data_IF_801671033752
#
_entry.id   IF_801671033752
#
_cell.length_a   1.000
_cell.length_b   1.000
_cell.length_c   1.000
_cell.angle_alpha   90.00
_cell.angle_beta   90.00
_cell.angle_gamma   90.00
#
_symmetry.space_group_name_H-M   'P 1'
#
loop_
_entity.id
_entity.type
_entity.pdbx_description
1 polymer ?
#
# COMPACT_ATOMS: atom_id res chain seq x y z
N UNK A 1 -14.40 -27.43 23.87
CA UNK A 1 -13.07 -25.75 22.99
C UNK A 1 -12.01 -25.34 24.37
N UNK A 2 -10.58 -25.43 23.40
CA UNK A 2 -9.58 -25.18 24.58
C UNK A 2 -9.61 -23.31 24.68
N UNK A 3 -8.52 -22.66 25.62
CA UNK A 3 -8.87 -21.60 25.94
C UNK A 3 -7.96 -20.61 24.49
N UNK A 4 -7.13 -21.46 23.85
CA UNK A 4 -6.56 -20.80 22.63
C UNK A 4 -7.14 -20.99 21.06
N UNK A 5 -8.41 -22.06 21.10
CA UNK A 5 -9.20 -21.77 19.98
C UNK A 5 -10.15 -20.76 19.86
N UNK A 6 -10.36 -20.73 21.19
CA UNK A 6 -11.42 -19.51 21.61
C UNK A 6 -11.06 -18.22 21.37
N UNK A 7 -9.53 -17.65 21.27
CA UNK A 7 -8.73 -16.76 21.44
C UNK A 7 -8.61 -16.23 19.67
N UNK A 8 -8.20 -17.73 19.06
CA UNK A 8 -7.54 -17.52 17.89
C UNK A 8 -9.29 -17.09 16.91
N UNK A 9 -10.16 -17.91 17.38
CA UNK A 9 -11.61 -17.07 16.64
C UNK A 9 -12.36 -15.81 17.01
N UNK A 10 -11.54 -15.50 18.08
CA UNK A 10 -12.45 -14.01 18.61
C UNK A 10 -11.02 -12.89 17.82
N UNK A 11 -9.88 -13.72 17.66
CA UNK A 11 -8.92 -12.50 16.79
C UNK A 11 -9.11 -12.62 15.48
N UNK A 12 -9.90 -13.65 14.43
CA UNK A 12 -10.35 -14.05 13.11
C UNK A 12 -11.76 -13.05 13.08
N UNK A 13 -12.34 -12.89 13.80
CA UNK A 13 -13.62 -12.33 13.95
C UNK A 13 -12.85 -10.48 13.88
N UNK A 14 -12.39 -10.11 14.92
CA UNK A 14 -11.84 -9.21 14.80
C UNK A 14 -10.78 -8.39 13.50
N UNK A 15 -10.27 -9.63 12.61
CA UNK A 15 -9.37 -9.11 11.68
C UNK A 15 -10.70 -8.85 10.72
N UNK A 16 -11.91 -9.75 10.88
CA UNK A 16 -12.72 -9.63 9.71
C UNK A 16 -13.39 -8.50 9.96
N UNK A 17 -14.08 -7.91 11.35
CA UNK A 17 -14.85 -6.49 11.35
C UNK A 17 -13.53 -5.65 10.56
N UNK A 18 -12.14 -5.37 11.06
CA UNK A 18 -11.70 -4.22 10.52
C UNK A 18 -11.23 -4.38 8.85
N UNK A 19 -11.28 -5.34 8.43
CA UNK A 19 -11.35 -5.68 6.90
C UNK A 19 -12.34 -5.06 6.58
N UNK A 20 -13.77 -5.56 6.90
CA UNK A 20 -14.96 -4.69 6.37
C UNK A 20 -15.42 -3.16 6.90
N UNK A 21 -14.55 -2.72 7.93
CA UNK A 21 -14.34 -1.17 7.95
C UNK A 21 -13.82 -0.81 6.94
N UNK A 22 -12.68 -0.90 6.43
CA UNK A 22 -11.44 -1.02 4.99
C UNK A 22 -12.50 -0.99 4.27
N UNK A 23 -13.25 -2.10 3.85
CA UNK A 23 -14.14 -2.02 2.40
C UNK A 23 -15.07 -1.01 2.74
N UNK A 24 -15.71 -0.53 3.38
CA UNK A 24 -16.73 0.41 3.32
C UNK A 24 -16.07 1.66 2.65
N UNK A 25 -15.08 2.13 3.75
CA UNK A 25 -13.80 3.38 3.62
C UNK A 25 -14.19 3.61 2.22
N UNK A 26 -13.21 2.38 1.68
CA UNK A 26 -12.97 2.09 0.01
C UNK A 26 -14.07 2.13 -1.11
N UNK A 27 -15.49 1.38 -0.42
CA UNK A 27 -16.34 1.79 -1.20
C UNK A 27 -16.82 3.50 -1.30
N UNK A 28 -16.63 3.94 -0.51
CA UNK A 28 -16.98 5.49 -0.51
C UNK A 28 -15.94 6.30 -1.69
N UNK A 29 -15.01 5.41 -1.99
CA UNK A 29 -13.79 6.13 -2.76
C UNK A 29 -14.10 5.41 -4.40
N UNK A 30 -15.54 4.89 -4.20
CA UNK A 30 -15.39 3.99 -5.67
C UNK A 30 -14.46 2.66 -5.65
N UNK A 31 -13.40 2.38 -5.15
CA UNK A 31 -12.60 0.87 -5.10
C UNK A 31 -13.75 0.11 -4.18
N UNK A 32 -13.83 -1.03 -5.03
CA UNK A 32 -14.42 -2.49 -4.58
C UNK A 32 -13.64 -3.39 -4.39
N UNK A 33 -13.40 -2.89 -3.00
CA UNK A 33 -12.63 -4.36 -2.40
C UNK A 33 -13.85 -5.63 -1.71
N UNK A 34 -12.90 -6.41 -1.68
CA UNK A 34 -13.85 -7.66 -0.71
C UNK A 34 -13.04 -8.83 0.03
N UNK A 35 -13.25 -9.64 0.88
CA UNK A 35 -12.50 -9.81 1.54
C UNK A 35 -11.08 -10.83 1.29
N UNK A 36 -11.53 -11.12 -0.10
CA UNK A 36 -10.14 -12.01 -0.83
C UNK A 36 -9.37 -10.72 -0.77
N UNK A 37 -9.49 -9.87 -1.28
CA UNK A 37 -8.50 -8.36 -1.56
C UNK A 37 -7.57 -8.22 -0.38
N UNK A 38 -7.65 -8.80 0.32
CA UNK A 38 -6.88 -8.79 1.63
C UNK A 38 -5.32 -10.13 1.89
N UNK A 39 -4.71 -9.50 1.61
CA UNK A 39 -3.33 -10.50 1.99
C UNK A 39 -3.62 -11.17 3.52
N UNK A 40 -2.99 -12.26 4.17
CA UNK A 40 -2.80 -12.75 5.53
C UNK A 40 -1.93 -11.69 5.93
N UNK A 41 -2.03 -11.46 7.45
CA UNK A 41 -1.00 -10.87 7.63
C UNK A 41 0.29 -10.81 8.08
N UNK A 42 0.31 -12.53 7.78
CA UNK A 42 1.82 -12.62 8.06
C UNK A 42 2.58 -12.59 6.48
N UNK A 43 2.14 -13.43 5.82
CA UNK A 43 1.95 -12.62 4.19
C UNK A 43 2.70 -11.77 3.80
N UNK A 44 1.69 -10.64 4.20
CA UNK A 44 1.99 -9.12 4.22
C UNK A 44 3.64 -8.44 5.15
N UNK A 45 3.54 -8.96 6.46
CA UNK A 45 5.19 -8.88 7.01
C UNK A 45 6.01 -9.44 6.16
N UNK A 46 5.80 -10.76 5.83
CA UNK A 46 6.98 -11.16 5.21
C UNK A 46 7.06 -10.97 3.67
N UNK A 47 5.98 -10.00 2.91
CA UNK A 47 6.74 -9.32 1.62
C UNK A 47 6.61 -7.71 2.17
N UNK A 48 6.71 -7.36 3.32
CA UNK A 48 7.23 -5.88 3.60
C UNK A 48 8.65 -5.83 3.89
N UNK A 49 9.12 -6.89 4.47
CA UNK A 49 10.30 -6.84 5.09
C UNK A 49 11.64 -6.93 3.61
N UNK A 50 11.12 -7.31 1.98
CA UNK A 50 11.64 -7.97 0.97
C UNK A 50 11.80 -6.30 0.33
N UNK A 51 10.68 -5.55 0.46
CA UNK A 51 11.26 -4.28 0.02
C UNK A 51 12.83 -2.91 0.34
N UNK A 52 12.91 -3.54 1.76
CA UNK A 52 14.39 -3.82 2.43
C UNK A 52 15.63 -3.83 1.54
N UNK A 53 15.17 -4.96 0.47
CA UNK A 53 16.25 -5.65 -0.27
C UNK A 53 16.68 -4.85 -1.50
N UNK A 54 18.09 -4.75 -1.57
CA UNK A 54 18.58 -4.01 -2.65
C UNK A 54 17.89 -4.49 -4.27
N UNK A 55 17.15 -3.14 -4.84
CA UNK A 55 16.71 -3.73 -5.62
C UNK A 55 17.64 -3.04 -7.25
N UNK A 56 17.83 -3.55 -7.99
CA UNK A 56 18.90 -3.05 -9.51
C UNK A 56 17.86 -1.95 -9.90
N UNK A 57 18.13 -0.98 -10.60
CA UNK A 57 18.00 0.40 -11.53
C UNK A 57 16.76 1.00 -11.01
N UNK A 58 16.50 1.41 -9.65
CA UNK A 58 15.72 2.21 -9.27
C UNK A 58 15.92 3.71 -9.48
N UNK A 59 14.99 4.33 -9.32
CA UNK A 59 15.21 5.77 -9.32
C UNK A 59 14.73 6.42 -8.33
N UNK A 60 15.71 7.29 -8.07
CA UNK A 60 15.27 7.97 -6.54
C UNK A 60 15.65 9.83 -6.58
N UNK A 61 14.77 10.45 -5.65
CA UNK A 61 14.63 11.94 -5.68
C UNK A 61 14.51 11.79 -4.11
N UNK A 62 14.40 13.06 -4.07
CA UNK A 62 14.37 13.50 -2.33
C UNK A 62 13.47 14.82 -2.63
N UNK A 63 12.30 15.07 -1.54
CA UNK A 63 11.88 16.30 -1.35
C UNK A 63 11.60 16.47 0.19
N UNK A 64 11.30 17.90 0.60
CA UNK A 64 11.02 18.04 2.02
C UNK A 64 9.24 17.40 2.02
N UNK A 65 9.37 17.18 3.69
CA UNK A 65 7.88 16.82 4.40
C UNK A 65 6.57 17.72 3.41
N UNK A 66 6.37 16.44 2.48
CA UNK A 66 4.99 17.54 2.36
C UNK A 66 3.76 16.37 1.42
N UNK A 67 2.46 16.39 2.29
CA UNK A 67 2.00 15.18 1.41
C UNK A 67 1.40 16.02 0.44
N UNK A 68 0.94 16.85 0.15
CA UNK A 68 0.49 17.74 -1.82
C UNK A 68 1.55 17.78 -2.33
N UNK A 69 2.88 17.52 -2.18
CA UNK A 69 3.73 17.04 -3.21
C UNK A 69 3.85 15.74 -3.41
N UNK A 70 4.01 15.05 -2.34
CA UNK A 70 4.32 12.90 -2.49
C UNK A 70 2.42 12.94 -3.39
N UNK A 71 1.60 13.54 -2.69
CA UNK A 71 0.33 13.50 -4.13
C UNK A 71 0.83 13.71 -5.33
N UNK A 72 1.15 14.91 -5.75
CA UNK A 72 1.66 15.71 -7.20
C UNK A 72 2.74 14.59 -7.85
N UNK A 73 3.62 14.42 -7.51
CA UNK A 73 4.86 13.67 -7.89
C UNK A 73 4.25 12.20 -8.47
N UNK A 74 2.85 11.08 -7.28
CA UNK A 74 2.26 10.05 -7.58
C UNK A 74 1.50 10.16 -8.56
N UNK A 75 0.86 11.67 -8.68
CA UNK A 75 0.45 11.92 -10.29
C UNK A 75 1.18 12.19 -11.59
N UNK A 76 1.82 12.58 -11.32
CA UNK A 76 3.02 12.64 -12.51
C UNK A 76 3.28 11.51 -12.77
N UNK A 77 4.45 10.93 -12.08
CA UNK A 77 3.76 9.68 -12.10
C UNK A 77 3.43 8.46 -12.64
N UNK A 78 1.79 8.66 -12.56
CA UNK A 78 0.84 7.59 -12.86
C UNK A 78 0.41 7.97 -14.61
N UNK A 79 0.79 9.43 -15.25
CA UNK A 79 0.65 9.41 -16.39
C UNK A 79 1.47 9.06 -17.62
N UNK A 80 2.83 9.04 -16.41
CA UNK A 80 3.83 8.38 -17.36
C UNK A 80 3.66 6.51 -17.10
N UNK A 81 2.62 5.92 -16.45
CA UNK A 81 3.00 4.44 -16.68
C UNK A 81 2.39 4.28 -17.94
N UNK A 82 2.65 3.18 -18.29
CA UNK A 82 1.65 1.97 -19.17
C UNK A 82 0.41 2.02 -19.25
N UNK A 83 -0.79 1.83 -19.85
CA UNK A 83 -2.45 1.79 -19.54
C UNK A 83 -2.62 0.53 -18.91
N UNK A 84 -1.39 -0.80 -19.84
CA UNK A 84 -1.37 -2.28 -19.33
C UNK A 84 -0.88 -2.15 -18.39
N UNK A 85 -0.22 -1.71 -17.61
CA UNK A 85 0.28 -1.55 -16.00
C UNK A 85 -0.66 -0.86 -15.01
N UNK A 86 -1.47 0.19 -15.70
CA UNK A 86 -2.58 0.90 -14.85
C UNK A 86 -3.41 0.01 -14.35
N UNK A 87 -3.34 -1.03 -15.14
CA UNK A 87 -4.53 -1.75 -15.01
C UNK A 87 -4.26 -3.38 -14.22
N UNK A 88 -3.21 -3.45 -13.74
CA UNK A 88 -2.94 -4.45 -13.28
C UNK A 88 -2.87 -4.79 -11.69
N UNK A 89 -3.39 -5.52 -10.92
CA UNK A 89 -3.00 -6.18 -9.62
C UNK A 89 -1.76 -5.50 -9.08
N UNK A 90 -1.98 -4.96 -7.82
CA UNK A 90 -0.58 -4.25 -7.11
C UNK A 90 -1.00 -4.45 -5.62
N UNK A 91 -0.33 -4.44 -4.30
CA UNK A 91 -0.21 -4.60 -3.51
C UNK A 91 -0.12 -3.26 -2.42
N UNK A 92 -0.92 -2.59 -2.04
CA UNK A 92 -1.01 -1.35 -0.93
C UNK A 92 -0.71 -1.62 0.53
N UNK A 93 0.57 -1.18 1.03
CA UNK A 93 0.52 -1.32 2.43
C UNK A 93 -0.34 -0.04 2.79
N UNK A 94 -0.90 -0.21 3.70
CA UNK A 94 -1.52 0.41 4.96
C UNK A 94 -1.27 -0.02 6.41
N UNK A 95 -1.20 1.63 7.26
CA UNK A 95 -0.91 1.80 8.52
C UNK A 95 -1.54 0.40 9.65
N UNK A 96 -1.94 -0.10 9.05
CA UNK A 96 -2.99 -1.29 9.61
C UNK A 96 -3.02 -3.35 9.00
N UNK A 97 -1.62 -2.92 8.27
CA UNK A 97 -1.36 -4.48 7.26
C UNK A 97 -0.95 -5.28 8.70
N UNK A 98 -0.66 -4.62 9.94
CA UNK A 98 0.17 -5.88 10.48
C UNK A 98 -1.39 -6.85 11.08
N UNK A 99 -2.61 -6.45 11.15
CA UNK A 99 -3.43 -6.72 11.76
C UNK A 99 -4.35 -7.43 10.50
N UNK A 100 -4.57 -6.74 9.35
CA UNK A 100 -5.35 -6.75 8.55
C UNK A 100 -5.02 -7.36 7.03
N UNK A 101 -3.50 -7.28 7.30
CA UNK A 101 -3.11 -7.47 5.78
C UNK A 101 -2.97 -6.23 5.06
N UNK A 102 -2.22 -6.40 4.05
CA UNK A 102 -2.31 -5.63 2.45
C UNK A 102 -3.00 -5.62 2.08
N UNK A 103 -3.43 -4.74 0.90
CA UNK A 103 -4.63 -5.14 0.23
C UNK A 103 -4.37 -4.92 -1.60
N UNK A 104 -4.60 -6.11 -2.19
CA UNK A 104 -4.35 -6.31 -3.60
C UNK A 104 -6.02 -5.71 -4.19
N UNK A 105 -5.08 -4.47 -5.15
CA UNK A 105 -6.71 -3.64 -5.56
C UNK A 105 -5.34 -4.09 -6.98
N UNK A 106 -6.24 -3.03 -8.06
CA UNK A 106 -5.48 -2.35 -9.50
C UNK A 106 -4.94 -0.89 -8.84
N UNK A 107 -3.73 -0.62 -9.69
CA UNK A 107 -2.88 0.31 -9.63
C UNK A 107 -3.77 1.79 -10.25
N UNK A 108 -4.63 1.22 -11.52
CA UNK A 108 -5.89 2.81 -11.25
C UNK A 108 -6.56 2.88 -10.34
N UNK A 109 -6.84 2.18 -9.41
CA UNK A 109 -7.53 2.60 -7.88
C UNK A 109 -7.26 3.64 -7.27
N UNK A 110 -5.76 2.93 -6.97
CA UNK A 110 -5.34 3.37 -6.04
C UNK A 110 -4.88 5.47 -6.25
N UNK A 111 -4.61 5.45 -7.91
CA UNK A 111 -5.19 6.69 -8.24
C UNK A 111 -6.03 7.66 -8.73
N UNK A 112 -7.19 7.17 -8.80
CA UNK A 112 -8.35 7.77 -8.43
C UNK A 112 -8.40 9.00 -7.30
N UNK A 113 -8.10 8.34 -5.86
CA UNK A 113 -8.16 9.59 -5.03
C UNK A 113 -6.79 9.35 -4.34
N UNK A 114 -5.94 9.70 -5.42
CA UNK A 114 -4.16 9.47 -4.36
C UNK A 114 -4.13 10.38 -3.31
N UNK A 115 -4.97 11.71 -2.95
CA UNK A 115 -4.77 12.17 -2.04
C UNK A 115 -5.46 11.40 -0.60
N UNK A 116 -6.79 10.94 -1.01
CA UNK A 116 -7.16 10.08 -0.09
C UNK A 116 -6.42 8.42 0.46
N UNK A 117 -5.71 8.20 -0.40
CA UNK A 117 -4.84 6.74 -0.66
C UNK A 117 -3.35 6.84 0.27
N UNK A 118 -3.04 8.54 0.01
CA UNK A 118 -2.02 9.10 0.79
C UNK A 118 -1.95 9.15 2.19
N UNK A 119 -3.55 9.74 2.64
CA UNK A 119 -3.41 9.67 4.14
C UNK A 119 -3.85 8.37 4.58
N UNK A 120 -4.60 7.57 3.68
CA UNK A 120 -5.13 6.36 4.46
C UNK A 120 -3.94 5.45 4.61
N UNK A 121 -2.76 5.13 3.73
CA UNK A 121 -1.61 4.78 4.12
C UNK A 121 -0.88 4.85 5.31
N UNK A 122 -1.13 5.97 5.84
CA UNK A 122 -0.49 6.82 7.10
C UNK A 122 0.84 7.52 6.73
N UNK A 123 1.35 7.71 5.55
CA UNK A 123 2.03 8.15 4.93
C UNK A 123 1.83 10.24 5.27
N UNK A 124 0.96 10.73 4.99
CA UNK A 124 0.30 12.39 5.68
C UNK A 124 0.77 12.22 7.34
N UNK A 125 0.84 11.43 8.01
CA UNK A 125 0.92 11.94 9.50
C UNK A 125 2.10 11.21 10.10
N UNK A 126 2.56 10.81 8.93
CA UNK A 126 4.15 10.34 9.28
C UNK A 126 4.27 8.61 9.68
N UNK A 127 2.79 8.50 10.11
CA UNK A 127 2.50 6.97 10.84
C UNK A 127 3.22 5.56 10.40
N UNK A 128 3.29 6.06 8.88
CA UNK A 128 3.73 4.45 7.85
C UNK A 128 4.52 4.78 6.47
N UNK A 129 5.08 4.32 5.90
CA UNK A 129 5.65 4.90 4.47
C UNK A 129 4.75 4.64 3.48
N UNK A 130 4.34 5.42 2.11
CA UNK A 130 3.93 5.07 1.08
C UNK A 130 4.54 3.73 0.56
N UNK A 131 3.79 2.35 0.18
CA UNK A 131 4.55 1.67 -0.25
C UNK A 131 2.95 0.97 -1.07
N UNK A 132 3.24 0.65 -2.34
CA UNK A 132 2.92 -0.40 -3.63
C UNK A 132 3.83 -1.07 -3.90
N UNK A 133 3.37 -2.29 -4.34
CA UNK A 133 4.53 -3.12 -5.02
C UNK A 133 3.37 -4.19 -6.16
N UNK A 134 4.44 -4.24 -7.27
CA UNK A 134 3.84 -5.45 -7.87
C UNK A 134 3.62 -7.19 -7.16
N UNK A 135 3.19 -8.06 -7.29
CA UNK A 135 2.96 -9.26 -6.31
C UNK A 135 4.39 -9.93 -6.44
N UNK A 136 4.73 -9.47 -7.50
CA UNK A 136 6.19 -10.52 -7.88
C UNK A 136 7.39 -9.81 -7.35
N UNK A 137 7.16 -8.34 -7.21
CA UNK A 137 8.59 -7.66 -7.17
C UNK A 137 9.06 -7.18 -8.22
N UNK A 138 8.41 -7.29 -9.27
CA UNK A 138 8.86 -6.82 -10.54
C UNK A 138 8.94 -5.37 -10.34
N UNK A 139 8.15 -4.48 -9.72
CA UNK A 139 8.04 -3.33 -10.08
C UNK A 139 7.44 -2.78 -8.47
N UNK A 140 8.12 -1.42 -8.15
CA UNK A 140 6.99 -0.53 -6.89
C UNK A 140 7.55 0.68 -7.33
N UNK A 141 6.27 1.00 -5.85
CA UNK A 141 6.42 2.71 -5.73
C UNK A 141 6.33 2.81 -3.78
N UNK A 142 7.40 3.59 -3.68
CA UNK A 142 7.95 3.93 -2.53
C UNK A 142 8.09 5.35 -2.24
N UNK A 143 7.10 6.07 -1.13
CA UNK A 143 7.57 7.15 -0.53
C UNK A 143 8.10 7.07 0.99
N UNK A 144 9.44 6.98 1.51
CA UNK A 144 9.64 7.06 2.39
C UNK A 144 10.44 8.34 3.54
N UNK A 145 9.71 8.17 4.89
CA UNK A 145 9.45 9.42 5.75
C UNK A 145 11.35 9.40 5.98
N UNK A 146 11.92 10.29 6.32
CA UNK A 146 13.35 10.61 7.05
C UNK A 146 12.60 11.32 7.92
N UNK A 147 13.74 11.81 8.90
CA UNK A 147 13.84 13.14 9.59
C UNK A 147 13.50 14.49 9.31
N UNK A 148 14.15 14.68 8.29
CA UNK A 148 13.67 15.85 7.45
C UNK A 148 14.05 15.88 6.23
N UNK A 149 13.31 15.10 5.11
CA UNK A 149 13.23 14.63 3.96
C UNK A 149 11.98 13.12 3.53
N UNK A 150 11.63 13.59 2.51
CA UNK A 150 10.91 11.97 2.04
C UNK A 150 11.76 11.79 0.58
N UNK A 151 11.82 10.33 0.81
CA UNK A 151 12.68 9.74 -0.87
C UNK A 151 11.86 9.64 -1.49
N UNK A 152 11.40 9.45 -2.43
CA UNK A 152 10.50 8.80 -3.51
C UNK A 152 11.35 7.96 -4.26
N UNK A 153 10.82 6.93 -4.32
CA UNK A 153 11.51 5.38 -5.05
C UNK A 153 10.94 4.74 -5.85
N UNK A 154 11.25 4.30 -7.01
CA UNK A 154 10.73 3.33 -8.16
C UNK A 154 11.48 2.65 -8.72
N UNK A 155 10.97 1.21 -9.12
CA UNK A 155 11.91 0.40 -9.72
C UNK A 155 11.05 -0.37 -10.76
N UNK A 156 11.52 -0.75 -11.91
CA UNK A 156 10.53 -1.59 -12.43
C UNK A 156 9.51 -0.82 -13.64
N UNK A 157 9.30 0.09 -13.49
CA UNK A 157 7.94 0.58 -13.99
C UNK A 157 8.25 0.88 -15.57
N UNK A 158 9.02 1.31 -15.86
CA UNK A 158 9.60 1.39 -17.45
C UNK A 158 10.72 0.63 -17.63
N UNK A 159 10.84 -0.63 -17.57
CA UNK A 159 11.78 -1.53 -18.30
C UNK A 159 11.23 -2.62 -18.89
#
# INVERSE_FOLDING_TARGET
MEINERKEKINLLQMKSKRNTIIKEMKIKDIHLTLDSFLEPQHSYDLFNKIDKPVENKEEFKFGHCKDKAAKELRLLYKKIPKQLQEKEVILFHLNYRETGAIILRLEDIFRDINWIVNFSGYSNGAFDFVVVEPTFNYGICIERFEYWDTFTIWGLFN
#
